data_IF_447099845037
#
_entry.id   IF_447099845037
#
_cell.length_a   1.000
_cell.length_b   1.000
_cell.length_c   1.000
_cell.angle_alpha   90.00
_cell.angle_beta   90.00
_cell.angle_gamma   90.00
#
_symmetry.space_group_name_H-M   'P 1'
#
loop_
_entity.id
_entity.type
_entity.pdbx_description
1 polymer ?
#
# COMPACT_ATOMS: atom_id res chain seq x y z
N UNK A 1 16.96 4.21 -2.88
CA UNK A 1 16.15 4.64 -2.64
C UNK A 1 14.59 4.09 -3.86
N UNK A 2 13.63 4.23 -3.13
CA UNK A 2 12.50 3.89 -3.71
C UNK A 2 11.73 5.02 -3.88
N UNK A 3 11.59 5.28 -5.00
CA UNK A 3 10.86 7.11 -6.09
C UNK A 3 9.49 6.59 -5.93
N UNK A 4 9.07 6.34 -5.04
CA UNK A 4 7.57 6.07 -4.73
C UNK A 4 6.29 5.84 -4.94
N UNK A 5 7.28 4.62 -5.87
CA UNK A 5 6.40 3.29 -6.53
C UNK A 5 6.32 2.18 -5.83
N UNK A 6 6.90 1.85 -4.79
CA UNK A 6 6.13 0.79 -3.95
C UNK A 6 6.60 1.02 -2.64
N UNK A 7 5.87 0.34 -1.14
CA UNK A 7 5.56 0.18 -0.48
C UNK A 7 5.74 -1.08 0.42
N UNK A 8 7.06 -1.42 1.03
CA UNK A 8 6.93 -2.66 1.67
C UNK A 8 6.13 -2.44 3.06
N UNK A 9 5.67 -2.49 3.56
CA UNK A 9 4.84 -2.69 5.39
C UNK A 9 5.59 -3.75 6.07
N UNK A 10 6.27 -3.94 6.45
CA UNK A 10 6.37 -5.10 7.80
C UNK A 10 5.13 -4.87 8.37
N UNK A 11 4.86 -6.12 8.61
CA UNK A 11 3.45 -6.49 9.15
C UNK A 11 3.89 -7.85 10.85
N UNK A 12 5.01 -8.16 10.68
CA UNK A 12 5.86 -8.56 12.06
C UNK A 12 5.92 -9.76 12.44
N UNK A 13 4.68 -10.56 11.98
CA UNK A 13 4.50 -12.09 11.59
C UNK A 13 3.86 -12.73 10.81
N UNK A 14 4.13 -13.33 10.51
CA UNK A 14 4.36 -14.23 8.94
C UNK A 14 2.34 -14.68 9.02
N UNK A 15 1.32 -14.93 8.48
CA UNK A 15 0.18 -15.49 8.26
C UNK A 15 -1.01 -15.22 6.95
N UNK A 16 -1.78 -15.81 7.28
CA UNK A 16 -2.89 -15.04 6.49
C UNK A 16 -3.69 -13.82 6.78
N UNK A 17 -3.26 -13.10 5.90
CA UNK A 17 -4.64 -11.44 6.11
C UNK A 17 -5.52 -11.01 5.38
N UNK A 18 -6.66 -10.28 5.85
CA UNK A 18 -7.22 -10.06 5.18
C UNK A 18 -7.10 -8.38 4.83
N UNK A 19 -7.54 -7.57 3.74
CA UNK A 19 -7.88 -6.16 3.68
C UNK A 19 -8.71 -5.50 2.77
N UNK A 20 -8.91 -4.17 3.24
CA UNK A 20 -9.97 -3.59 2.64
C UNK A 20 -9.08 -2.27 2.22
N UNK A 21 -9.77 -2.19 1.03
CA UNK A 21 -9.30 -0.55 0.04
C UNK A 21 -9.92 0.24 -0.26
N UNK A 22 -9.74 1.78 0.63
CA UNK A 22 -10.45 2.87 0.64
C UNK A 22 -9.98 3.56 -0.38
N UNK A 23 -10.46 4.43 -0.93
CA UNK A 23 -10.55 5.71 -1.70
C UNK A 23 -11.31 6.77 -1.02
N UNK A 24 -10.20 7.70 -0.94
CA UNK A 24 -10.80 9.26 -0.58
C UNK A 24 -10.60 10.23 -1.42
N UNK A 25 -12.12 11.23 -0.75
CA UNK A 25 -12.67 11.90 -1.93
C UNK A 25 -11.02 12.80 -1.45
N UNK A 26 -11.19 14.01 -2.70
CA UNK A 26 -10.08 15.54 -2.05
C UNK A 26 -10.23 15.80 -0.45
N UNK A 27 -11.28 16.27 -0.15
CA UNK A 27 -11.94 16.95 0.71
C UNK A 27 -12.03 16.07 2.26
N UNK A 28 -11.75 14.71 2.29
CA UNK A 28 -11.73 13.66 2.89
C UNK A 28 -10.45 13.66 3.67
N UNK A 29 -10.38 13.38 4.95
CA UNK A 29 -8.79 13.27 5.29
C UNK A 29 -8.36 11.61 6.06
N UNK A 30 -6.86 11.40 5.86
CA UNK A 30 -6.92 10.24 6.37
C UNK A 30 -6.89 9.91 7.77
N UNK A 31 -7.03 8.98 7.95
CA UNK A 31 -7.56 8.56 9.85
C UNK A 31 -6.69 9.03 10.87
N UNK A 32 -5.00 8.90 10.66
CA UNK A 32 -3.71 9.33 10.98
C UNK A 32 -3.55 8.68 12.02
N UNK A 33 -3.54 7.08 12.19
CA UNK A 33 -3.72 5.93 13.21
C UNK A 33 -2.67 4.92 12.22
N UNK A 34 -2.68 5.00 11.76
CA UNK A 34 -1.54 3.98 10.74
C UNK A 34 -0.25 4.50 9.99
N UNK A 35 0.58 3.49 9.28
CA UNK A 35 2.11 4.19 8.71
C UNK A 35 1.24 4.59 7.42
N UNK A 36 2.09 6.00 7.39
CA UNK A 36 1.65 6.75 6.20
C UNK A 36 3.20 6.71 5.13
N UNK A 37 2.50 7.09 4.51
CA UNK A 37 3.47 6.66 3.19
C UNK A 37 2.94 7.65 1.96
N UNK A 38 3.84 7.88 1.01
CA UNK A 38 3.50 8.14 -0.49
C UNK A 38 3.80 7.60 -1.49
N UNK A 39 2.91 7.40 -2.38
CA UNK A 39 2.76 6.83 -3.85
C UNK A 39 2.66 6.78 -4.78
N UNK A 40 3.17 7.12 -5.91
CA UNK A 40 2.70 7.29 -7.63
C UNK A 40 2.66 6.38 -8.83
N UNK A 41 1.44 6.21 -8.97
CA UNK A 41 1.40 5.44 -10.18
C UNK A 41 1.17 6.28 -11.87
N UNK A 42 2.11 6.17 -12.71
CA UNK A 42 1.48 6.39 -13.76
C UNK A 42 1.04 5.66 -14.41
N UNK A 43 0.77 4.44 -15.13
CA UNK A 43 -0.42 3.74 -15.71
C UNK A 43 -2.16 3.65 -14.72
N UNK A 44 -1.87 4.33 -13.49
CA UNK A 44 -3.41 4.22 -13.35
C UNK A 44 -3.73 3.06 -12.36
N UNK A 45 -3.01 2.39 -12.03
CA UNK A 45 -3.09 1.07 -10.66
C UNK A 45 -2.32 0.90 -10.05
N UNK A 46 -2.80 0.22 -8.68
CA UNK A 46 -1.96 -0.27 -7.75
C UNK A 46 -2.17 -1.59 -7.72
N UNK A 47 -1.00 -2.46 -7.36
CA UNK A 47 -1.36 -3.48 -6.49
C UNK A 47 -0.69 -3.88 -5.22
N UNK A 48 -1.43 -4.21 -4.35
CA UNK A 48 -1.19 -4.71 -3.02
C UNK A 48 -1.50 -5.74 -2.34
N UNK A 49 -0.68 -6.43 -2.40
CA UNK A 49 -0.17 -8.02 -1.85
C UNK A 49 0.64 -8.27 -1.07
N UNK A 50 1.29 -10.00 -0.78
CA UNK A 50 2.16 -10.02 0.35
C UNK A 50 3.59 -10.13 -0.49
N UNK A 51 4.64 -9.39 -0.65
CA UNK A 51 5.90 -9.28 -1.04
C UNK A 51 6.49 -10.62 -1.42
N UNK A 52 6.38 -11.76 -1.35
CA UNK A 52 7.18 -12.69 -1.74
C UNK A 52 6.13 -13.21 -2.50
N UNK A 53 5.11 -12.89 -2.90
CA UNK A 53 3.54 -13.43 -4.23
C UNK A 53 4.48 -12.96 -5.43
N UNK A 54 5.18 -13.20 -6.08
CA UNK A 54 5.88 -12.10 -7.17
C UNK A 54 6.45 -14.55 -7.92
N UNK A 55 5.11 -13.82 -9.30
CA UNK A 55 6.22 -15.05 -10.32
C UNK A 55 7.37 -15.25 -10.80
N UNK A 56 8.12 -16.38 -10.89
CA UNK A 56 9.44 -16.35 -10.86
C UNK A 56 9.49 -16.32 -12.38
N UNK A 57 8.68 -15.53 -13.42
CA UNK A 57 8.34 -15.68 -15.07
C UNK A 57 8.52 -14.06 -15.22
N UNK A 58 8.83 -13.30 -14.54
CA UNK A 58 8.59 -12.18 -14.78
C UNK A 58 7.63 -10.75 -15.15
N UNK A 59 6.60 -11.35 -14.92
CA UNK A 59 5.31 -10.85 -15.45
C UNK A 59 4.70 -10.56 -14.34
N UNK A 60 4.53 -9.37 -13.56
CA UNK A 60 3.65 -8.75 -12.53
C UNK A 60 3.64 -9.34 -11.36
N UNK A 61 3.13 -8.19 -10.35
CA UNK A 61 2.11 -9.16 -9.40
C UNK A 61 1.22 -10.07 -9.89
N UNK A 62 1.49 -11.28 -8.95
CA UNK A 62 0.23 -12.26 -9.30
C UNK A 62 -0.96 -12.16 -8.01
N UNK A 63 -2.34 -12.28 -8.75
CA UNK A 63 -2.82 -12.78 -7.46
C UNK A 63 -3.76 -13.68 -7.38
N UNK A 64 -2.87 -15.01 -8.10
CA UNK A 64 -3.33 -16.70 -8.11
C UNK A 64 -3.19 -16.76 -5.93
N UNK A 65 -2.42 -16.08 -5.37
CA UNK A 65 -1.98 -16.55 -4.37
C UNK A 65 -2.88 -15.38 -2.82
N UNK A 66 -3.58 -14.58 -3.97
CA UNK A 66 -4.12 -13.09 -2.65
C UNK A 66 -3.72 -12.28 -3.61
N UNK A 67 -4.08 -11.31 -2.77
CA UNK A 67 -3.53 -9.44 -3.16
C UNK A 67 -4.84 -9.59 -4.21
N UNK A 68 -4.67 -7.88 -4.67
CA UNK A 68 -5.66 -7.07 -5.58
C UNK A 68 -4.90 -6.27 -6.15
N UNK A 69 -5.38 -6.46 -7.43
CA UNK A 69 -4.59 -4.96 -8.62
C UNK A 69 -5.89 -4.48 -8.92
N UNK A 70 -5.98 -3.10 -8.73
CA UNK A 70 -6.90 -2.26 -8.62
C UNK A 70 -6.56 -0.85 -9.55
N UNK A 71 -7.29 -0.61 -10.84
CA UNK A 71 -7.76 0.46 -11.20
C UNK A 71 -7.48 1.78 -10.43
N UNK A 72 -6.74 3.15 -10.74
CA UNK A 72 -7.12 4.41 -9.79
C UNK A 72 -6.47 5.26 -10.90
N UNK A 73 -7.20 6.56 -10.87
CA UNK A 73 -6.81 7.75 -11.60
C UNK A 73 -4.61 7.87 -11.79
N UNK A 74 -4.04 7.89 -12.67
CA UNK A 74 -2.66 8.33 -12.79
C UNK A 74 -2.34 9.58 -11.67
N UNK A 75 -1.22 9.72 -10.64
CA UNK A 75 -0.82 10.68 -9.76
C UNK A 75 -0.22 9.75 -8.64
N UNK A 76 0.00 11.00 -8.07
CA UNK A 76 0.76 11.23 -6.78
C UNK A 76 -1.03 11.08 -5.28
N UNK A 77 -0.25 9.36 -4.21
CA UNK A 77 -1.28 9.23 -3.59
C UNK A 77 -0.48 9.28 -2.16
N UNK A 78 -1.34 9.97 -0.95
CA UNK A 78 -0.93 9.46 0.14
C UNK A 78 -1.58 7.98 0.32
N UNK A 79 -0.78 7.25 1.13
CA UNK A 79 -1.18 5.85 1.78
C UNK A 79 -1.18 5.82 3.15
N UNK A 80 -2.27 5.47 3.81
CA UNK A 80 -2.19 5.34 4.89
C UNK A 80 -2.60 3.61 5.16
N UNK A 81 -1.76 2.86 6.46
CA UNK A 81 -1.84 1.17 6.51
C UNK A 81 -1.91 1.33 7.65
N UNK A 82 -3.39 0.82 8.03
CA UNK A 82 -3.25 -0.08 9.32
C UNK A 82 -3.63 -1.32 9.27
N UNK A 83 -3.60 -2.30 10.54
CA UNK A 83 -3.58 -3.44 10.74
C UNK A 83 -4.56 -3.65 12.23
N UNK A 84 -5.17 -4.18 12.16
CA UNK A 84 -5.72 -4.75 13.10
C UNK A 84 -5.57 -5.95 14.02
N UNK A 85 -4.93 -6.18 14.55
CA UNK A 85 -3.94 -7.14 14.97
C UNK A 85 -4.98 -8.31 15.93
N UNK A 86 -5.81 -7.52 16.65
CA UNK A 86 -6.50 -9.06 16.66
C UNK A 86 -7.62 -9.78 15.41
N UNK A 87 -7.46 -9.50 14.48
CA UNK A 87 -8.22 -10.19 13.10
C UNK A 87 -7.45 -10.63 12.17
N UNK A 88 -5.95 -9.68 12.22
CA UNK A 88 -5.00 -9.56 10.95
C UNK A 88 -6.18 -9.15 9.77
N UNK A 89 -6.52 -8.01 10.54
CA UNK A 89 -7.34 -7.21 9.04
C UNK A 89 -6.61 -5.69 8.93
N UNK A 90 -6.30 -5.84 6.93
CA UNK A 90 -5.72 -4.51 7.00
C UNK A 90 -6.52 -3.52 6.49
N UNK A 91 -6.58 -2.14 7.13
CA UNK A 91 -7.27 -0.70 5.92
C UNK A 91 -6.70 -0.55 5.10
N UNK A 92 -6.45 -0.31 4.08
CA UNK A 92 -5.27 0.99 3.50
C UNK A 92 -6.44 1.68 2.54
N UNK A 93 -5.87 3.21 2.96
CA UNK A 93 -6.63 4.45 2.44
C UNK A 93 -6.06 5.08 1.16
N UNK A 94 -6.36 5.35 0.26
CA UNK A 94 -5.78 5.74 -0.65
C UNK A 94 -6.08 7.18 -1.13
N UNK A 95 -5.81 8.68 -0.66
CA UNK A 95 -5.75 9.82 -0.99
C UNK A 95 -4.86 10.42 -1.94
N UNK A 96 -5.69 11.12 -3.02
CA UNK A 96 -4.90 11.79 -4.61
C UNK A 96 -4.32 13.00 -3.45
N UNK A 97 -3.18 13.39 -4.12
CA UNK A 97 -2.36 14.02 -3.39
C UNK A 97 -1.59 14.88 -4.14
N UNK A 98 -1.08 16.01 -4.48
CA UNK A 98 -0.30 17.36 -5.43
C UNK A 98 1.06 17.22 -4.83
N UNK A 99 1.51 16.66 -4.05
CA UNK A 99 2.51 16.49 -3.05
C UNK A 99 3.40 15.45 -4.29
N UNK A 100 4.58 15.24 -4.18
CA UNK A 100 5.84 14.48 -4.60
C UNK A 100 5.90 13.60 -4.17
N UNK A 101 5.71 11.97 -4.43
CA UNK A 101 5.65 10.72 -3.56
C UNK A 101 7.34 10.41 -3.11
N UNK A 102 7.77 11.22 -2.62
CA UNK A 102 9.12 10.71 -1.89
C UNK A 102 8.83 10.50 -0.72
N UNK A 103 9.70 9.77 -0.27
CA UNK A 103 9.49 8.67 1.04
C UNK A 103 11.23 8.40 1.76
N UNK A 104 11.07 9.27 2.70
CA UNK A 104 12.80 8.90 3.37
C UNK A 104 12.61 7.77 4.20
N UNK A 105 12.16 5.99 3.08
CA UNK A 105 12.44 5.30 4.14
C UNK A 105 13.80 4.60 3.73
N UNK A 106 14.62 4.22 4.69
CA UNK A 106 15.84 3.39 4.59
C UNK A 106 15.85 1.90 5.04
N UNK A 107 14.66 1.52 4.91
CA UNK A 107 13.97 0.22 5.56
C UNK A 107 12.25 -0.31 5.11
N UNK A 108 11.73 -1.28 5.16
CA UNK A 108 10.83 -1.31 5.40
C UNK A 108 9.80 -1.07 6.22
N UNK A 109 9.26 0.00 6.51
CA UNK A 109 8.68 0.57 7.97
C UNK A 109 7.61 -0.61 8.17
N UNK A 110 7.74 -0.50 9.59
CA UNK A 110 6.81 -1.58 10.68
C UNK A 110 5.35 -1.06 10.76
N UNK A 111 4.42 -1.09 10.60
CA UNK A 111 3.05 -1.24 11.34
C UNK A 111 2.90 -1.05 12.37
N UNK A 112 4.08 -1.03 13.36
CA UNK A 112 3.65 -0.79 14.47
C UNK A 112 4.92 0.17 14.94
N UNK A 113 4.88 0.29 15.78
CA UNK A 113 6.33 1.13 16.48
C UNK A 113 6.16 0.64 18.06
#
# INVERSE_FOLDING_TARGET
MNAGTVIFARLGCDGGYSFDIYRLKHDEQLPAVGLRAKVRTKMGSFYVGAGEQVIGEDIGPSTQYGGLLFAIPAGNYEVEIQLEEASGHLKVYFKKTDEEAGNDFTDSPALFV
#
